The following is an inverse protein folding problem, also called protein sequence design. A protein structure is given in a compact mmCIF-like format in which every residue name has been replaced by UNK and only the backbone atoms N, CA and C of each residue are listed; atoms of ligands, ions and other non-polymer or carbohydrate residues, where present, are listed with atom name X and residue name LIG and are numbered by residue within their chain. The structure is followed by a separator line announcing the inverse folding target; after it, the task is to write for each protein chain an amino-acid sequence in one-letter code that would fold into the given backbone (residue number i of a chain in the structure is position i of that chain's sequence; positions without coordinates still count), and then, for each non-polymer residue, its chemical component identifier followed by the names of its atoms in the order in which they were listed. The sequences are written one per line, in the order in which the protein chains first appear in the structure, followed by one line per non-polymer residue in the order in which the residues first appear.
data_IF_562535194852
#
_entry.id   IF_562535194852
#
_cell.length_a   1.000
_cell.length_b   1.000
_cell.length_c   1.000
_cell.angle_alpha   90.00
_cell.angle_beta   90.00
_cell.angle_gamma   90.00
#
_symmetry.space_group_name_H-M   'P 1'
#
loop_
_entity.id
_entity.type
_entity.pdbx_description
1 polymer ?
#
# COMPACT_ATOMS: atom_id res chain seq x y z
N UNK A 1 -25.22 11.46 -10.39
CA UNK A 1 -24.11 11.51 -9.43
C UNK A 1 -22.67 10.60 -10.26
N UNK A 2 -22.78 10.42 -11.72
CA UNK A 2 -22.21 9.50 -12.16
C UNK A 2 -21.04 9.83 -13.58
N UNK A 3 -20.92 10.81 -13.69
CA UNK A 3 -19.86 11.55 -15.15
C UNK A 3 -18.87 11.55 -14.29
N UNK A 4 -18.31 12.22 -12.90
CA UNK A 4 -17.17 12.92 -12.88
C UNK A 4 -16.31 11.06 -12.32
N UNK A 5 -16.94 10.47 -11.42
CA UNK A 5 -16.37 9.38 -10.65
C UNK A 5 -16.21 8.58 -12.00
N UNK A 6 -16.37 8.25 -12.72
CA UNK A 6 -16.07 7.72 -14.29
C UNK A 6 -14.86 7.98 -15.16
N UNK A 7 -15.08 9.54 -14.98
CA UNK A 7 -13.54 10.37 -15.38
C UNK A 7 -12.51 9.95 -14.79
N UNK A 8 -12.50 10.29 -13.32
CA UNK A 8 -11.77 10.13 -12.03
C UNK A 8 -10.96 8.51 -12.05
N UNK A 9 -11.94 7.61 -12.46
CA UNK A 9 -11.91 6.24 -12.55
C UNK A 9 -10.97 5.85 -13.86
N UNK A 10 -11.13 6.49 -14.63
CA UNK A 10 -10.65 6.02 -15.91
C UNK A 10 -9.02 6.86 -15.95
N UNK A 11 -8.92 7.91 -15.45
CA UNK A 11 -7.24 8.70 -15.20
C UNK A 11 -6.97 8.06 -14.13
N UNK A 12 -7.39 7.38 -13.66
CA UNK A 12 -6.08 6.54 -12.67
C UNK A 12 -5.85 5.45 -12.67
N UNK A 13 -6.77 4.61 -13.67
CA UNK A 13 -6.66 3.50 -14.17
C UNK A 13 -4.97 3.64 -15.14
N UNK A 14 -5.04 4.76 -16.19
CA UNK A 14 -4.21 5.16 -17.16
C UNK A 14 -2.90 5.44 -16.48
N UNK A 15 -2.85 6.16 -15.40
CA UNK A 15 -1.91 6.64 -14.27
C UNK A 15 -1.03 5.70 -14.16
N UNK A 16 -1.58 4.25 -13.54
CA UNK A 16 -1.60 3.48 -13.24
C UNK A 16 -0.85 2.38 -13.88
N UNK A 17 -1.40 2.36 -15.34
CA UNK A 17 -0.55 1.25 -16.05
C UNK A 17 0.52 2.06 -16.86
N UNK A 18 0.20 3.43 -16.90
CA UNK A 18 1.78 3.91 -17.49
C UNK A 18 2.48 3.62 -16.14
N UNK A 19 2.99 4.04 -15.02
CA UNK A 19 3.24 4.11 -13.56
C UNK A 19 4.18 2.39 -13.75
N UNK A 20 2.79 1.45 -13.75
CA UNK A 20 3.09 -0.12 -13.36
C UNK A 20 4.39 -0.82 -14.48
N UNK A 21 3.95 0.31 -15.99
CA UNK A 21 4.79 -0.79 -17.13
C UNK A 21 6.19 0.18 -17.25
N UNK A 22 6.66 1.28 -16.52
CA UNK A 22 7.58 1.96 -16.28
C UNK A 22 8.43 1.20 -14.95
N UNK A 23 7.74 0.65 -14.03
CA UNK A 23 8.02 0.06 -12.93
C UNK A 23 9.17 -1.12 -13.38
N UNK A 24 7.83 -1.85 -14.90
CA UNK A 24 8.47 -2.64 -15.12
C UNK A 24 9.49 -3.29 -16.04
N UNK A 25 9.50 -2.07 -16.95
CA UNK A 25 10.49 -2.40 -18.30
C UNK A 25 11.93 -1.20 -17.55
N UNK A 26 11.33 -0.43 -16.21
CA UNK A 26 13.13 -0.03 -15.44
C UNK A 26 13.12 -0.90 -14.88
N UNK A 27 12.63 -1.79 -14.13
CA UNK A 27 13.57 -2.62 -13.14
C UNK A 27 13.21 -1.80 -11.78
N UNK A 28 12.66 -0.95 -11.78
CA UNK A 28 12.62 0.22 -10.78
C UNK A 28 12.23 0.19 -9.36
N UNK A 29 11.72 -1.53 -9.15
CA UNK A 29 12.01 -1.89 -8.30
C UNK A 29 12.80 -2.42 -7.26
N UNK A 30 13.91 -2.95 -8.00
CA UNK A 30 15.45 -2.21 -7.37
C UNK A 30 15.69 -1.71 -6.58
N UNK A 31 15.33 -0.47 -6.85
CA UNK A 31 15.28 0.60 -6.13
C UNK A 31 14.40 1.12 -5.16
N UNK A 32 13.10 0.32 -4.39
CA UNK A 32 12.19 0.71 -4.06
C UNK A 32 11.30 1.38 -4.46
N UNK A 33 11.23 1.95 -5.59
CA UNK A 33 10.19 2.55 -6.36
C UNK A 33 9.07 2.95 -5.94
N UNK A 34 8.00 3.50 -5.47
CA UNK A 34 6.83 3.58 -5.34
C UNK A 34 6.31 4.71 -6.11
N UNK A 35 4.55 4.41 -5.87
CA UNK A 35 4.06 5.53 -6.12
C UNK A 35 2.99 5.94 -5.02
N UNK A 36 2.63 7.03 -3.94
CA UNK A 36 1.96 7.73 -3.73
C UNK A 36 0.48 8.04 -4.09
N UNK A 37 -0.24 7.50 -3.12
CA UNK A 37 -1.86 7.46 -4.01
C UNK A 37 -2.21 8.98 -4.34
N UNK A 38 -1.59 10.10 -3.38
CA UNK A 38 -2.28 11.22 -4.20
C UNK A 38 -1.43 11.76 -5.32
N UNK A 39 -0.13 11.42 -5.79
CA UNK A 39 0.36 10.92 -7.09
C UNK A 39 -0.76 10.65 -8.18
N UNK A 40 -1.08 9.49 -8.18
CA UNK A 40 -1.96 8.51 -8.76
C UNK A 40 -3.12 9.52 -9.18
N UNK A 41 -4.04 10.48 -8.09
CA UNK A 41 -4.89 11.38 -8.29
C UNK A 41 -5.26 12.37 -7.26
N UNK A 42 -5.35 13.58 -7.66
CA UNK A 42 -5.59 14.93 -6.55
C UNK A 42 -7.30 14.77 -6.18
N UNK A 43 -7.59 13.19 -6.04
CA UNK A 43 -8.62 13.22 -4.89
C UNK A 43 -8.57 12.44 -3.76
N UNK A 44 -7.26 12.34 -3.82
CA UNK A 44 -6.24 11.49 -2.98
C UNK A 44 -5.59 12.24 -1.65
N UNK A 45 -5.53 13.53 -2.18
CA UNK A 45 -4.83 14.84 -1.52
C UNK A 45 -5.18 14.59 -0.14
N UNK A 46 -6.31 14.61 0.17
CA UNK A 46 -7.75 14.63 1.54
C UNK A 46 -6.84 13.71 2.09
N UNK A 47 -5.87 13.62 3.77
CA UNK A 47 -5.75 12.43 4.47
C UNK A 47 -7.73 11.27 4.68
N UNK A 48 -8.52 11.94 4.71
CA UNK A 48 -9.86 11.33 4.99
C UNK A 48 -9.53 10.25 3.92
N UNK A 49 -9.26 10.21 2.64
CA UNK A 49 -9.55 9.59 1.70
C UNK A 49 -8.96 8.58 1.28
N UNK A 50 -7.17 8.55 1.82
CA UNK A 50 -6.06 7.80 1.98
C UNK A 50 -6.12 6.19 2.39
N UNK A 51 -7.13 5.73 3.11
CA UNK A 51 -7.21 4.38 3.19
C UNK A 51 -8.17 3.79 2.37
N UNK A 52 -9.18 4.07 2.08
CA UNK A 52 -10.23 3.56 0.90
C UNK A 52 -9.39 4.05 -0.26
N UNK A 53 -8.71 4.80 -0.55
CA UNK A 53 -8.33 5.00 -1.75
C UNK A 53 -7.16 4.32 -2.49
N UNK A 54 -6.40 3.82 -1.43
CA UNK A 54 -5.24 3.27 -1.49
C UNK A 54 -5.66 1.63 -1.92
N UNK A 55 -6.69 1.45 -1.45
CA UNK A 55 -6.85 -0.28 -1.56
C UNK A 55 -8.10 0.04 -2.78
N UNK A 56 -8.65 0.55 -3.30
CA UNK A 56 -8.96 1.03 -4.25
C UNK A 56 -8.37 0.92 -5.88
N UNK A 57 -7.45 1.58 -5.47
CA UNK A 57 -6.01 1.69 -5.93
C UNK A 57 -5.36 0.52 -6.44
N UNK A 58 -4.95 -0.39 -5.24
CA UNK A 58 -4.64 -1.47 -4.84
C UNK A 58 -5.05 -2.95 -5.98
N UNK A 59 -6.94 -2.42 -6.05
CA UNK A 59 -8.11 -3.66 -6.40
C UNK A 59 -7.55 -3.34 -8.17
N UNK A 60 -7.44 -2.12 -8.63
CA UNK A 60 -7.70 -1.38 -9.71
C UNK A 60 -5.49 -2.09 -10.47
N UNK A 61 -4.88 -1.76 -9.98
CA UNK A 61 -3.78 -2.30 -10.43
C UNK A 61 -3.28 -3.98 -9.90
N UNK A 62 -4.00 -4.40 -9.69
CA UNK A 62 -3.76 -5.81 -9.01
C UNK A 62 -4.67 -6.81 -10.68
N UNK A 63 -5.58 -6.27 -11.02
CA UNK A 63 -6.70 -6.51 -11.88
C UNK A 63 -6.38 -6.27 -13.35
N UNK A 64 -4.41 -5.32 -13.16
CA UNK A 64 -3.96 -5.16 -15.07
C UNK A 64 -2.44 -6.02 -14.87
N UNK A 65 -1.87 -6.11 -13.75
CA UNK A 65 -0.44 -6.63 -13.45
C UNK A 65 -0.78 -7.78 -14.32
N UNK A 66 0.18 -8.32 -15.17
CA UNK A 66 0.88 -9.60 -15.72
C UNK A 66 0.95 -10.47 -14.36
N UNK A 67 0.58 -11.87 -14.67
CA UNK A 67 0.56 -12.89 -13.92
C UNK A 67 2.04 -13.01 -13.14
N UNK A 68 3.42 -12.53 -13.83
CA UNK A 68 4.58 -12.27 -13.03
C UNK A 68 4.49 -11.55 -12.14
N UNK A 69 3.78 -10.95 -12.38
CA UNK A 69 4.26 -9.81 -11.21
C UNK A 69 3.42 -9.69 -10.01
N UNK A 70 3.38 -8.72 -8.81
CA UNK A 70 2.64 -9.06 -7.51
C UNK A 70 2.99 -7.40 -7.17
N UNK A 71 1.74 -6.44 -6.87
CA UNK A 71 1.91 -5.90 -5.42
C UNK A 71 1.07 -5.09 -4.85
N UNK A 72 1.53 -4.37 -3.49
CA UNK A 72 1.11 -4.49 -2.26
C UNK A 72 0.90 -2.90 -2.70
N UNK A 73 0.07 -2.40 -1.48
CA UNK A 73 -0.37 -0.99 -0.23
C UNK A 73 0.49 -1.15 0.81
N UNK A 74 1.19 -0.30 0.94
CA UNK A 74 2.08 0.41 2.32
C UNK A 74 1.43 1.22 2.58
N UNK A 75 1.30 0.88 3.81
CA UNK A 75 0.30 2.28 4.55
C UNK A 75 1.12 2.56 6.14
N UNK A 76 1.40 3.92 5.63
CA UNK A 76 2.41 4.40 7.29
C UNK A 76 1.46 4.56 8.04
N UNK A 77 1.60 4.40 9.25
CA UNK A 77 1.13 4.25 10.96
C UNK A 77 1.72 5.65 11.36
N UNK A 78 1.12 6.48 12.24
CA UNK A 78 1.87 7.10 12.94
C UNK A 78 2.93 6.65 13.82
N UNK A 79 3.94 7.46 14.46
CA UNK A 79 5.00 6.75 14.92
C UNK A 79 4.77 6.79 16.34
N UNK A 80 5.32 5.99 17.16
CA UNK A 80 4.61 5.73 18.66
C UNK A 80 5.95 5.51 19.41
N UNK A 81 6.22 6.00 20.69
CA UNK A 81 7.32 5.86 21.63
C UNK A 81 7.17 4.39 22.56
N UNK A 82 6.17 3.59 22.14
CA UNK A 82 6.28 1.94 22.47
C UNK A 82 5.70 1.02 21.41
N UNK A 83 6.27 -0.04 21.37
CA UNK A 83 6.08 -1.29 20.88
C UNK A 83 4.54 -1.69 20.67
N UNK A 84 3.84 -1.97 19.54
CA UNK A 84 2.41 -2.14 19.19
C UNK A 84 1.60 -2.98 19.14
N UNK A 85 0.60 -3.12 20.14
CA UNK A 85 -0.08 -4.56 20.29
C UNK A 85 -0.81 -4.79 19.10
N UNK A 86 -0.35 -5.96 18.72
CA UNK A 86 -1.01 -6.77 17.58
C UNK A 86 -2.69 -6.68 17.74
N UNK A 87 -3.20 -6.88 19.36
CA UNK A 87 -4.54 -7.37 19.28
C UNK A 87 -5.14 -6.02 18.78
N UNK A 88 -4.98 -4.65 19.43
CA UNK A 88 -5.44 -3.60 18.72
C UNK A 88 -5.59 -3.19 16.97
N UNK A 89 -4.77 -3.87 16.48
CA UNK A 89 -4.18 -3.82 14.87
C UNK A 89 -5.90 -4.52 14.04
N UNK A 90 -7.08 -3.19 14.16
CA UNK A 90 -8.42 -3.51 13.22
C UNK A 90 -8.13 -1.98 12.03
N UNK A 91 -8.98 -2.66 11.12
CA UNK A 91 -9.53 -1.34 10.56
C UNK A 91 -9.84 -0.19 11.31
N UNK A 92 -10.44 0.23 12.13
CA UNK A 92 -10.75 1.27 12.54
C UNK A 92 -9.67 1.91 13.27
N UNK A 93 -8.74 1.27 13.97
CA UNK A 93 -7.02 1.60 14.50
C UNK A 93 -6.58 2.19 13.32
N UNK A 94 -6.16 1.14 12.31
CA UNK A 94 -5.18 1.77 10.80
C UNK A 94 -6.26 3.08 10.61
N UNK A 95 -7.00 3.07 10.47
CA UNK A 95 -8.10 4.88 10.28
C UNK A 95 -7.23 5.59 10.76
N UNK A 96 -7.63 6.05 12.39
CA UNK A 96 -7.14 6.53 12.87
C UNK A 96 -5.85 6.88 13.63
N UNK A 97 -5.22 6.13 12.62
CA UNK A 97 -2.88 6.13 13.18
C UNK A 97 -2.76 6.34 11.91
N UNK A 98 -3.48 6.71 10.42
CA UNK A 98 -2.51 7.06 9.46
C UNK A 98 -1.82 7.77 9.45
N UNK A 99 -0.15 7.62 9.63
CA UNK A 99 0.83 9.09 8.90
C UNK A 99 0.11 10.44 8.74
N UNK A 100 0.85 11.28 9.11
CA UNK A 100 0.16 12.72 9.14
C UNK A 100 0.33 13.23 7.97
N UNK A 101 1.75 13.18 7.09
CA UNK A 101 2.34 13.71 6.17
C UNK A 101 2.64 12.42 4.91
N UNK A 102 2.43 11.46 4.93
CA UNK A 102 2.85 10.48 4.22
C UNK A 102 2.06 9.90 3.94
N UNK A 103 0.87 9.58 2.53
CA UNK A 103 0.05 8.88 1.94
C UNK A 103 0.39 7.81 1.73
N UNK A 104 -0.26 6.53 1.99
CA UNK A 104 0.16 5.20 1.80
C UNK A 104 0.65 5.25 0.03
N UNK A 105 1.16 4.15 -0.27
CA UNK A 105 1.83 3.88 -1.92
C UNK A 105 1.84 2.36 -2.07
N UNK A 106 2.04 2.60 -3.68
CA UNK A 106 1.73 1.29 -4.21
C UNK A 106 2.88 0.79 -4.42
N UNK A 107 3.12 -0.60 -4.31
CA UNK A 107 4.86 -1.39 -5.13
C UNK A 107 3.98 -2.27 -6.65
N UNK A 108 5.37 -2.29 -6.76
CA UNK A 108 5.22 -3.75 -8.04
C UNK A 108 6.19 -4.31 -7.91
N UNK A 109 6.50 -5.76 -7.87
CA UNK A 109 7.27 -6.22 -7.84
C UNK A 109 7.49 -7.90 -8.67
N UNK A 110 8.42 -8.39 -9.21
CA UNK A 110 8.44 -9.66 -9.83
C UNK A 110 8.08 -11.15 -8.50
N UNK A 111 6.94 -11.78 -8.85
CA UNK A 111 6.96 -12.99 -8.25
C UNK A 111 8.13 -14.05 -7.70
N UNK A 112 8.79 -13.66 -8.75
CA UNK A 112 9.88 -14.80 -8.58
C UNK A 112 11.80 -13.96 -8.71
N UNK A 113 12.45 -14.25 -7.77
CA UNK A 113 13.64 -13.72 -8.10
C UNK A 113 14.12 -12.66 -7.17
N UNK A 114 13.02 -12.18 -6.56
CA UNK A 114 13.05 -11.17 -5.53
C UNK A 114 13.15 -11.81 -4.32
N UNK A 115 14.53 -11.45 -3.62
CA UNK A 115 14.93 -11.64 -2.14
C UNK A 115 13.89 -10.39 -1.31
N UNK A 116 12.80 -11.14 -0.90
CA UNK A 116 12.04 -10.08 0.10
C UNK A 116 12.94 -9.68 1.23
N UNK A 117 13.88 -10.56 1.69
CA UNK A 117 14.43 -10.10 3.37
C UNK A 117 14.92 -9.03 3.21
N UNK A 118 14.96 -8.19 1.94
CA UNK A 118 15.70 -6.71 2.30
C UNK A 118 14.18 -5.75 2.42
N UNK A 119 13.41 -5.97 1.62
CA UNK A 119 12.48 -5.23 1.15
C UNK A 119 11.17 -4.94 2.19
N UNK A 120 11.19 -5.63 3.84
CA UNK A 120 10.13 -5.86 4.66
C UNK A 120 10.75 -5.91 6.11
N UNK A 121 11.80 -6.31 6.96
CA UNK A 121 12.18 -6.80 8.15
C UNK A 121 11.01 -8.03 8.19
N UNK A 122 10.75 -7.81 9.92
CA UNK A 122 10.11 -9.04 10.23
C UNK A 122 8.48 -8.37 9.71
N UNK A 123 7.89 -9.12 8.71
CA UNK A 123 6.30 -9.36 8.06
C UNK A 123 5.43 -9.91 9.54
N UNK A 124 4.78 -9.70 10.04
CA UNK A 124 3.92 -9.97 10.81
C UNK A 124 2.46 -10.05 10.62
N UNK A 125 2.29 -11.60 9.67
CA UNK A 125 0.76 -12.07 9.38
C UNK A 125 -0.21 -11.39 10.37
N UNK A 126 -1.30 -10.73 9.92
CA UNK A 126 -2.42 -10.25 10.39
C UNK A 126 -3.65 -11.13 10.39
N UNK A 127 -3.94 -12.29 10.64
CA UNK A 127 -5.13 -13.14 10.40
C UNK A 127 -5.93 -12.50 10.53
N UNK A 128 -6.54 -11.85 11.62
CA UNK A 128 -7.65 -11.29 11.67
C UNK A 128 -8.10 -10.22 10.26
N UNK A 129 -7.32 -9.50 10.11
CA UNK A 129 -7.63 -8.46 8.88
C UNK A 129 -7.26 -9.48 7.46
N UNK A 130 -6.40 -10.05 7.90
CA UNK A 130 -6.33 -11.28 6.48
C UNK A 130 -7.78 -12.32 6.28
N UNK A 131 -8.61 -12.53 7.39
CA UNK A 131 -9.97 -13.47 7.16
C UNK A 131 -10.38 -13.37 6.27
N UNK A 132 -10.74 -11.79 5.35
CA UNK A 132 -11.36 -10.95 4.05
C UNK A 132 -10.62 -11.78 2.93
N UNK A 133 -11.56 -12.53 1.96
CA UNK A 133 -10.93 -13.46 0.86
C UNK A 133 -10.47 -12.15 -0.25
N UNK A 134 -9.58 -11.08 0.22
CA UNK A 134 -9.51 -10.02 -0.56
C UNK A 134 -8.19 -10.04 -0.47
N UNK A 135 -7.54 -9.14 0.92
CA UNK A 135 -6.25 -8.96 1.08
C UNK A 135 -5.93 -10.01 1.95
N UNK A 136 -4.38 -10.38 1.89
CA UNK A 136 -3.46 -10.50 2.89
C UNK A 136 -3.09 -9.88 3.27
N UNK A 137 -2.88 -9.28 5.16
CA UNK A 137 -2.11 -8.23 5.73
C UNK A 137 -1.47 -8.36 6.72
N UNK A 138 -0.25 -7.51 6.57
CA UNK A 138 0.88 -7.18 7.50
C UNK A 138 1.14 -6.50 8.11
N UNK A 139 1.76 -6.47 9.31
CA UNK A 139 2.29 -5.06 9.88
C UNK A 139 3.90 -5.55 9.94
N UNK A 140 4.93 -4.19 9.83
CA UNK A 140 5.82 -4.39 10.51
C UNK A 140 6.09 -2.88 11.41
N UNK A 141 6.97 -3.61 12.42
CA UNK A 141 7.76 -2.31 13.47
C UNK A 141 8.39 -2.74 13.30
N UNK A 142 9.81 -1.03 13.28
CA UNK A 142 10.91 -0.62 13.80
C UNK A 142 11.39 0.31 14.14
N UNK A 143 12.52 0.19 15.31
CA UNK A 143 12.70 1.17 16.44
C UNK A 143 13.93 1.88 15.61
N UNK A 144 13.56 3.46 15.64
CA UNK A 144 14.37 4.46 14.62
C UNK A 144 13.64 5.32 15.51
N UNK A 145 14.82 6.31 15.29
CA UNK A 145 15.21 7.50 16.01
C UNK A 145 14.04 7.78 17.47
N UNK A 146 14.47 7.16 18.26
CA UNK A 146 13.71 6.85 19.18
C UNK A 146 12.18 6.72 19.24
N UNK A 147 11.62 6.10 18.51
CA UNK A 147 10.33 6.23 18.18
C UNK A 147 10.05 5.02 17.46
N UNK A 148 9.10 3.93 17.31
CA UNK A 148 8.77 2.84 16.34
C UNK A 148 7.68 3.37 15.15
N UNK A 149 8.74 3.12 13.92
CA UNK A 149 8.19 3.87 13.12
C UNK A 149 7.53 2.09 12.13
N UNK A 150 6.07 2.32 12.01
CA UNK A 150 4.99 1.12 11.91
C UNK A 150 4.42 1.38 10.48
N UNK A 151 4.00 0.13 9.79
CA UNK A 151 3.04 -0.17 8.88
C UNK A 151 2.73 -0.72 8.47
N UNK A 152 1.76 -1.04 7.72
CA UNK A 152 0.21 -1.97 7.20
C UNK A 152 0.52 -2.34 6.12
N UNK A 153 0.56 -3.26 5.60
CA UNK A 153 0.55 -3.94 4.45
C UNK A 153 -0.60 -4.66 3.51
N UNK A 154 -1.57 -4.15 2.62
CA UNK A 154 -1.89 -5.05 2.09
C UNK A 154 -1.83 -5.30 0.71
N UNK A 155 -1.67 -6.85 0.30
CA UNK A 155 -1.49 -7.67 -0.82
C UNK A 155 -2.60 -8.33 -1.34
N UNK A 156 -2.93 -8.24 -2.68
CA UNK A 156 -3.78 -9.07 -3.24
C UNK A 156 -3.60 -10.76 -3.08
N UNK A 157 -5.24 -11.51 -2.78
CA UNK A 157 -5.45 -12.98 -3.11
C UNK A 157 -5.16 -13.53 -4.44
#
# INVERSE_FOLDING_TARGET
MNGYYRINKQRCLQKLESWSKFMIQGQRWKLYDDIHVDEVSKVFQARNRWFHGGLFLLDCLSKKLDHAYDCFLGIPLLEAGCKTDLNDLNIDYIKKNLHDMTPPSLYVFPKEGVEHDEWLGEWIFLDKLSSSRKWNVYFSERYEYDEFVRNVFFLPK
#
